data_IF_167338888551
#
_entry.id   IF_167338888551
#
_cell.length_a   1.000
_cell.length_b   1.000
_cell.length_c   1.000
_cell.angle_alpha   90.00
_cell.angle_beta   90.00
_cell.angle_gamma   90.00
#
_symmetry.space_group_name_H-M   'P 1'
#
loop_
_entity.id
_entity.type
_entity.pdbx_description
1 polymer ?
#
# COMPACT_ATOMS: atom_id res chain seq x y z
N UNK A 1 -27.07 -19.67 3.09
CA UNK A 1 -25.72 -20.24 2.55
C UNK A 1 -24.75 -18.76 2.25
N UNK A 2 -25.07 -17.61 1.91
CA UNK A 2 -24.31 -16.40 1.75
C UNK A 2 -23.29 -16.12 3.17
N UNK A 3 -23.97 -16.27 4.51
CA UNK A 3 -23.19 -15.41 5.59
C UNK A 3 -21.66 -16.23 5.87
N UNK A 4 -21.75 -17.71 5.50
CA UNK A 4 -20.14 -18.03 5.94
C UNK A 4 -19.31 -18.08 5.28
N UNK A 5 -19.83 -18.32 3.51
CA UNK A 5 -18.91 -17.80 2.72
C UNK A 5 -17.95 -16.66 2.58
N UNK A 6 -18.88 -15.41 2.88
CA UNK A 6 -18.11 -14.31 3.02
C UNK A 6 -17.42 -13.55 4.25
N UNK A 7 -17.73 -14.36 5.26
CA UNK A 7 -16.65 -14.39 6.59
C UNK A 7 -15.78 -15.03 6.13
N UNK A 8 -15.75 -16.18 5.40
CA UNK A 8 -14.74 -16.89 4.76
C UNK A 8 -13.39 -15.96 3.85
N UNK A 9 -13.84 -15.88 3.42
CA UNK A 9 -13.32 -14.65 2.53
C UNK A 9 -12.59 -13.08 2.89
N UNK A 10 -13.66 -12.64 3.87
CA UNK A 10 -12.66 -11.64 5.02
C UNK A 10 -11.84 -11.76 5.61
N UNK A 11 -11.96 -12.72 6.19
CA UNK A 11 -10.75 -13.45 6.91
C UNK A 11 -9.82 -13.93 6.21
N UNK A 12 -10.07 -14.67 4.76
CA UNK A 12 -8.47 -15.02 4.04
C UNK A 12 -8.18 -13.45 3.71
N UNK A 13 -8.57 -12.69 3.68
CA UNK A 13 -8.02 -11.01 2.76
C UNK A 13 -7.46 -10.84 4.12
N UNK A 14 -7.65 -10.73 5.41
CA UNK A 14 -6.80 -10.82 6.89
C UNK A 14 -5.96 -10.91 6.93
N UNK A 15 -6.16 -12.63 6.78
CA UNK A 15 -4.96 -13.49 7.04
C UNK A 15 -3.67 -13.07 5.64
N UNK A 16 -4.07 -12.69 4.50
CA UNK A 16 -3.22 -12.04 3.62
C UNK A 16 -2.62 -10.85 4.11
N UNK A 17 -3.42 -9.82 4.31
CA UNK A 17 -2.98 -8.43 4.75
C UNK A 17 -1.58 -8.99 5.87
N UNK A 18 -2.12 -9.41 6.98
CA UNK A 18 -1.32 -9.61 7.62
C UNK A 18 0.60 -10.02 7.54
N UNK A 19 -0.02 -11.13 6.54
CA UNK A 19 1.60 -12.09 6.05
C UNK A 19 2.08 -10.52 5.29
N UNK A 20 1.69 -9.86 4.14
CA UNK A 20 2.23 -9.00 3.91
C UNK A 20 2.82 -8.02 4.42
N UNK A 21 2.08 -7.14 5.68
CA UNK A 21 2.64 -6.65 6.69
C UNK A 21 3.92 -6.77 7.25
N UNK A 22 3.82 -8.18 7.77
CA UNK A 22 5.01 -8.65 8.73
C UNK A 22 6.23 -8.83 7.50
N UNK A 23 6.12 -9.00 6.17
CA UNK A 23 7.08 -9.17 5.38
C UNK A 23 7.03 -7.52 5.20
N UNK A 24 7.19 -6.48 4.64
CA UNK A 24 7.79 -4.71 5.34
C UNK A 24 8.44 -4.82 6.17
N UNK A 25 7.66 -5.04 7.53
CA UNK A 25 8.18 -4.70 8.87
C UNK A 25 10.06 -5.37 8.90
N UNK A 26 9.75 -6.46 8.32
CA UNK A 26 10.74 -7.70 8.23
C UNK A 26 12.12 -6.98 7.55
N UNK A 27 11.61 -6.72 6.11
CA UNK A 27 12.29 -5.96 5.28
C UNK A 27 13.00 -4.85 6.03
N UNK A 28 12.03 -4.15 6.41
CA UNK A 28 12.67 -3.05 7.63
C UNK A 28 14.02 -3.19 8.21
N UNK A 29 13.61 -3.80 9.22
CA UNK A 29 14.04 -4.45 10.62
C UNK A 29 15.23 -5.45 10.26
N UNK A 30 15.12 -6.32 9.27
CA UNK A 30 16.32 -7.18 9.47
C UNK A 30 17.04 -6.72 8.10
N UNK A 31 16.86 -5.94 7.10
CA UNK A 31 17.50 -5.91 6.00
C UNK A 31 17.16 -6.93 4.52
N UNK A 32 17.46 -6.23 3.63
CA UNK A 32 16.86 -6.75 2.63
C UNK A 32 16.92 -8.39 1.81
N UNK A 33 16.07 -9.21 2.31
CA UNK A 33 15.84 -10.54 2.24
C UNK A 33 16.74 -11.08 3.23
N UNK A 34 16.91 -10.72 4.11
CA UNK A 34 17.49 -11.08 4.93
C UNK A 34 16.73 -11.92 6.35
N UNK A 35 15.66 -11.70 6.01
CA UNK A 35 14.05 -12.53 7.30
C UNK A 35 13.75 -14.37 6.48
N UNK A 36 13.42 -14.81 7.40
CA UNK A 36 12.98 -16.25 7.43
C UNK A 36 11.39 -16.41 7.08
N UNK A 37 11.24 -17.07 6.16
CA UNK A 37 9.66 -17.55 5.93
C UNK A 37 8.77 -17.95 7.67
N UNK A 38 9.88 -18.42 8.51
CA UNK A 38 9.32 -18.79 9.92
C UNK A 38 9.17 -17.19 10.61
N UNK A 39 10.36 -16.09 10.09
CA UNK A 39 9.88 -14.90 10.93
C UNK A 39 8.72 -14.44 10.41
N UNK A 40 8.51 -14.82 9.52
CA UNK A 40 7.36 -14.12 8.88
C UNK A 40 5.76 -14.42 9.35
N UNK A 41 6.11 -15.79 9.11
CA UNK A 41 4.89 -16.93 9.93
C UNK A 41 4.65 -16.27 11.52
N UNK A 42 5.77 -16.29 12.53
CA UNK A 42 5.55 -15.73 13.39
C UNK A 42 5.42 -13.87 13.90
N UNK A 43 6.29 -12.86 13.18
CA UNK A 43 5.64 -12.02 12.91
C UNK A 43 3.72 -11.61 12.21
N UNK A 44 3.26 -12.27 11.46
CA UNK A 44 2.32 -12.21 11.33
C UNK A 44 0.93 -13.21 12.21
N UNK A 45 1.28 -13.74 12.92
CA UNK A 45 0.81 -14.86 14.13
C UNK A 45 -0.19 -15.98 12.99
N UNK A 46 1.24 -16.85 11.94
CA UNK A 46 0.30 -17.61 10.95
C UNK A 46 0.92 -19.05 10.93
N UNK A 47 0.59 -20.33 10.89
CA UNK A 47 1.76 -21.22 10.04
C UNK A 47 2.43 -20.73 9.13
N UNK A 48 4.02 -21.75 8.93
CA UNK A 48 4.38 -21.36 7.53
C UNK A 48 3.97 -22.14 6.34
N UNK A 49 2.84 -22.98 6.81
CA UNK A 49 2.02 -23.61 5.86
C UNK A 49 1.29 -22.60 5.08
N UNK A 50 0.96 -21.74 5.96
CA UNK A 50 -0.28 -20.50 5.32
C UNK A 50 0.51 -19.35 4.70
N UNK A 51 1.84 -19.49 5.17
CA UNK A 51 2.44 -18.24 4.26
C UNK A 51 2.54 -18.83 2.88
N UNK A 52 3.53 -20.07 2.80
CA UNK A 52 3.21 -20.76 1.52
C UNK A 52 2.41 -20.97 0.64
N UNK A 53 1.36 -21.14 0.97
CA UNK A 53 -0.23 -20.92 0.69
C UNK A 53 -0.53 -19.79 -0.05
N UNK A 54 -0.35 -18.71 0.27
CA UNK A 54 -0.70 -17.28 -0.35
C UNK A 54 0.36 -16.76 -0.82
N UNK A 55 1.86 -16.94 -0.65
CA UNK A 55 2.37 -16.60 -1.48
C UNK A 55 4.15 -17.35 -2.07
N UNK A 56 3.85 -18.50 -1.83
CA UNK A 56 4.66 -19.50 -2.41
C UNK A 56 5.93 -18.73 -1.41
N UNK A 57 7.41 -19.40 -2.24
CA UNK A 57 8.61 -20.16 -1.18
C UNK A 57 9.75 -18.51 -1.70
N UNK A 58 9.69 -18.16 -2.93
CA UNK A 58 10.21 -17.01 -3.35
C UNK A 58 10.54 -15.63 -2.38
N UNK A 59 11.31 -15.66 -1.86
CA UNK A 59 11.51 -14.19 -1.05
C UNK A 59 11.23 -12.67 -1.64
N UNK A 60 11.82 -12.86 -3.19
CA UNK A 60 11.76 -11.92 -4.08
C UNK A 60 10.29 -11.52 -4.38
N UNK A 61 9.56 -13.17 -5.09
CA UNK A 61 8.23 -12.78 -5.34
C UNK A 61 7.43 -12.08 -4.43
N UNK A 62 7.64 -12.91 -3.14
CA UNK A 62 6.82 -12.68 -1.89
C UNK A 62 7.02 -10.89 -1.10
N UNK A 63 8.24 -10.24 -1.27
CA UNK A 63 8.30 -9.20 -1.46
C UNK A 63 7.65 -7.76 -2.55
N UNK A 64 7.75 -8.46 -3.48
CA UNK A 64 7.34 -7.37 -4.80
C UNK A 64 6.29 -7.42 -4.31
N UNK A 65 5.23 -8.66 -4.12
CA UNK A 65 3.87 -8.72 -3.81
C UNK A 65 3.80 -7.79 -2.76
N UNK A 66 4.32 -7.89 -1.68
CA UNK A 66 3.94 -7.34 -0.16
C UNK A 66 4.08 -5.76 -0.50
N UNK A 67 5.12 -5.38 -1.10
CA UNK A 67 5.47 -3.95 -1.75
C UNK A 67 4.38 -3.45 -2.46
N UNK A 68 4.03 -4.01 -3.99
CA UNK A 68 2.71 -4.16 -4.70
C UNK A 68 1.29 -3.73 -3.71
N UNK A 69 0.93 -4.94 -3.59
CA UNK A 69 -0.02 -4.94 -2.69
C UNK A 69 -0.53 -3.49 -1.87
N UNK A 70 0.39 -3.14 -0.88
CA UNK A 70 0.40 -2.12 -0.47
C UNK A 70 0.20 -0.79 -1.11
N UNK A 71 0.99 -0.66 -2.41
CA UNK A 71 1.18 0.56 -3.03
C UNK A 71 -0.35 0.68 -3.69
N UNK A 72 -0.70 -0.58 -3.83
CA UNK A 72 -2.20 -0.67 -4.72
C UNK A 72 -3.28 -0.49 -3.55
N UNK A 73 -3.21 -0.60 -2.13
CA UNK A 73 -4.32 -0.37 -1.10
C UNK A 73 -3.95 0.93 -1.11
N UNK A 74 -3.09 1.95 -0.44
CA UNK A 74 -2.99 3.72 -0.66
C UNK A 74 -3.30 4.49 -1.39
N UNK A 75 -3.10 3.91 -2.76
CA UNK A 75 -3.08 4.52 -4.53
C UNK A 75 -4.97 4.36 -4.80
N UNK A 76 -5.44 3.19 -4.20
CA UNK A 76 -6.44 2.74 -4.44
C UNK A 76 -6.37 2.02 -5.89
N UNK A 77 -5.41 1.48 -6.26
CA UNK A 77 -4.97 0.93 -8.15
C UNK A 77 -6.52 -0.27 -8.37
N UNK A 78 -7.14 -0.19 -6.87
CA UNK A 78 -8.16 -1.86 -7.58
C UNK A 78 -9.29 -2.20 -8.10
N UNK A 79 -9.88 -0.77 -7.84
CA UNK A 79 -11.36 -0.66 -8.74
C UNK A 79 -11.19 -0.10 -10.37
N UNK A 80 -12.34 -0.80 -11.30
CA UNK A 80 -12.19 -0.31 -12.41
C UNK A 80 -12.62 0.97 -12.60
N UNK A 81 -13.53 1.57 -11.83
CA UNK A 81 -13.87 2.90 -11.32
C UNK A 81 -12.89 3.72 -10.53
N UNK A 82 -12.31 4.92 -11.21
CA UNK A 82 -11.16 5.32 -10.28
C UNK A 82 -11.98 6.67 -9.11
N UNK A 83 -11.79 6.28 -7.98
CA UNK A 83 -12.16 6.75 -6.55
C UNK A 83 -11.06 8.04 -6.55
N UNK A 84 -12.17 8.87 -6.24
CA UNK A 84 -11.74 10.43 -6.15
C UNK A 84 -10.93 10.68 -4.99
N UNK A 85 -10.03 11.31 -5.32
CA UNK A 85 -8.76 11.96 -4.44
C UNK A 85 -9.14 11.89 -2.80
N UNK A 86 -10.26 13.20 -2.57
CA UNK A 86 -10.95 13.14 -1.21
C UNK A 86 -11.04 11.96 -0.42
N UNK A 87 -11.92 10.92 -1.51
CA UNK A 87 -12.41 10.14 -0.60
C UNK A 87 -11.18 8.82 -0.51
N UNK A 88 -10.14 8.53 -1.23
CA UNK A 88 -9.12 7.66 -1.60
C UNK A 88 -8.06 8.07 -0.21
N UNK A 89 -8.04 9.58 -0.33
CA UNK A 89 -7.52 10.00 1.18
C UNK A 89 -7.80 9.42 2.63
N UNK A 90 -8.94 9.58 2.76
CA UNK A 90 -9.57 9.21 4.03
C UNK A 90 -8.76 7.56 4.05
N UNK A 91 -9.25 6.77 3.00
CA UNK A 91 -9.03 5.43 3.39
C UNK A 91 -7.14 5.04 3.32
N UNK A 92 -6.73 6.10 2.85
CA UNK A 92 -5.03 5.91 2.80
C UNK A 92 -4.33 6.19 4.22
N UNK A 93 -4.84 6.64 4.31
CA UNK A 93 -4.95 7.47 6.14
C UNK A 93 -4.76 6.67 7.24
N UNK A 94 -6.14 5.70 6.96
CA UNK A 94 -6.32 4.56 7.97
C UNK A 94 -5.82 3.37 7.62
N UNK A 95 -5.36 3.03 6.33
CA UNK A 95 -4.62 2.19 6.13
C UNK A 95 -2.78 2.40 6.41
N UNK A 96 -2.27 3.75 6.45
CA UNK A 96 -0.95 4.07 6.41
C UNK A 96 -0.77 3.78 8.10
N UNK A 97 -1.51 3.77 9.02
CA UNK A 97 -1.68 4.03 10.52
C UNK A 97 -2.12 2.12 10.75
N UNK A 98 -2.09 1.61 10.13
CA UNK A 98 -1.82 -0.01 10.41
C UNK A 98 -0.69 -0.20 9.54
N UNK A 99 -0.35 0.06 9.08
CA UNK A 99 1.37 -0.12 7.82
C UNK A 99 2.32 0.63 8.16
N UNK A 100 2.68 0.86 9.27
CA UNK A 100 3.75 2.19 9.51
C UNK A 100 5.32 2.13 8.50
N UNK A 101 5.70 0.54 8.48
CA UNK A 101 7.01 0.37 7.46
C UNK A 101 6.56 0.56 6.34
N UNK A 102 5.23 0.72 5.87
CA UNK A 102 5.15 0.99 4.47
C UNK A 102 5.86 2.76 3.81
N UNK A 103 5.44 3.13 4.49
CA UNK A 103 5.94 4.30 4.02
C UNK A 103 7.53 4.73 4.50
N UNK A 104 8.45 3.69 5.59
CA UNK A 104 9.83 4.03 5.36
C UNK A 104 9.94 3.67 4.23
N UNK A 105 9.40 2.14 3.88
CA UNK A 105 9.85 1.37 2.44
C UNK A 105 10.03 2.62 1.43
N UNK A 106 8.63 3.32 1.45
CA UNK A 106 8.66 4.10 0.10
C UNK A 106 9.76 5.11 0.30
N UNK A 107 9.98 5.65 1.57
CA UNK A 107 11.12 6.60 1.54
C UNK A 107 12.25 6.57 1.23
N UNK A 108 12.36 4.93 2.02
CA UNK A 108 13.71 4.24 1.38
C UNK A 108 14.40 4.07 0.15
N UNK A 109 13.21 3.81 -1.12
CA UNK A 109 13.51 2.64 -2.12
C UNK A 109 13.61 4.12 -3.09
N UNK A 110 12.25 4.64 -3.27
CA UNK A 110 11.36 5.81 -4.40
C UNK A 110 12.51 6.56 -5.47
N UNK A 111 13.92 6.22 -4.48
CA UNK A 111 14.48 6.99 -5.54
C UNK A 111 16.41 5.89 -6.06
N UNK A 112 16.10 4.89 -5.14
CA UNK A 112 17.08 3.98 -5.20
C UNK A 112 17.09 3.25 -6.44
N UNK A 113 17.97 2.92 -7.58
CA UNK A 113 17.95 2.09 -8.73
C UNK A 113 17.67 0.46 -8.36
N UNK A 114 17.08 -0.23 -7.44
CA UNK A 114 16.14 -1.32 -7.10
C UNK A 114 15.01 -1.47 -7.48
N UNK A 115 14.64 -2.84 -7.58
CA UNK A 115 13.19 -3.50 -8.06
C UNK A 115 12.22 -2.92 -7.17
N UNK A 116 12.53 -2.31 -5.98
CA UNK A 116 10.87 -1.59 -4.67
C UNK A 116 11.18 -0.42 -5.24
N UNK A 117 11.97 0.35 -5.34
CA UNK A 117 11.90 1.93 -6.28
C UNK A 117 11.18 1.27 -7.45
N UNK A 118 11.71 0.43 -8.55
CA UNK A 118 10.97 0.52 -9.74
C UNK A 118 9.73 0.35 -9.14
N UNK A 119 8.85 -0.88 -8.94
CA UNK A 119 7.92 -0.45 -8.52
C UNK A 119 6.84 0.48 -7.83
N UNK A 120 7.76 1.38 -6.73
CA UNK A 120 6.82 2.54 -6.39
C UNK A 120 6.59 3.38 -7.63
N UNK A 121 7.82 4.01 -8.34
CA UNK A 121 7.69 4.37 -9.88
C UNK A 121 6.97 4.07 -10.47
N UNK A 122 6.86 3.41 -11.01
CA UNK A 122 5.68 2.54 -11.90
C UNK A 122 4.33 3.04 -11.48
N UNK A 123 4.23 2.49 -9.95
CA UNK A 123 2.63 3.10 -9.25
C UNK A 123 2.45 4.23 -9.00
N UNK A 124 3.32 4.83 -8.95
CA UNK A 124 3.17 7.03 -8.86
C UNK A 124 3.05 6.93 -10.34
N UNK A 125 3.49 6.33 -11.56
CA UNK A 125 3.11 6.94 -13.14
C UNK A 125 1.44 6.50 -13.06
N UNK A 126 1.07 5.34 -12.59
CA UNK A 126 -0.01 4.74 -12.98
C UNK A 126 -1.10 6.00 -12.20
N UNK A 127 -0.76 6.17 -10.43
CA UNK A 127 -1.15 7.27 -10.22
C UNK A 127 -1.55 8.42 -10.52
N UNK A 128 -0.55 9.11 -11.58
CA UNK A 128 -0.67 10.51 -12.09
C UNK A 128 -1.41 10.17 -13.45
N UNK A 129 -1.24 8.99 -14.14
CA UNK A 129 -2.02 8.77 -15.31
C UNK A 129 -3.66 8.73 -15.09
N UNK A 130 -3.70 8.33 -13.44
CA UNK A 130 -5.53 8.40 -12.78
C UNK A 130 -5.80 9.57 -12.46
N UNK A 131 -5.02 10.01 -11.88
CA UNK A 131 -5.25 11.41 -11.15
C UNK A 131 -5.42 13.11 -12.48
N UNK A 132 -4.42 12.66 -13.85
CA UNK A 132 -4.90 12.80 -15.34
C UNK A 132 -6.24 12.64 -15.72
N UNK A 133 -6.58 11.36 -15.35
CA UNK A 133 -8.05 11.04 -15.83
C UNK A 133 -9.57 11.75 -15.24
N UNK A 134 -9.29 11.74 -13.74
CA UNK A 134 -10.27 12.00 -13.17
C UNK A 134 -10.65 13.39 -13.19
N UNK A 135 -8.94 14.25 -13.53
CA UNK A 135 -9.42 16.00 -13.10
C UNK A 135 -8.42 16.27 -14.95
N UNK A 136 -8.91 15.79 -15.88
CA UNK A 136 -8.59 16.15 -17.16
C UNK A 136 -8.25 17.96 -17.79
N UNK A 137 -8.87 18.33 -16.79
CA UNK A 137 -8.33 20.15 -16.62
C UNK A 137 -7.30 20.63 -16.06
N UNK A 138 -6.78 19.44 -15.04
CA UNK A 138 -5.36 20.49 -14.41
C UNK A 138 -4.04 20.02 -15.37
N UNK A 139 -3.03 20.82 -15.20
CA UNK A 139 -1.78 20.57 -15.82
C UNK A 139 -1.26 19.32 -14.95
N UNK A 140 -0.29 19.10 -15.66
CA UNK A 140 0.94 18.06 -14.81
C UNK A 140 1.41 18.64 -13.93
N UNK A 141 1.68 20.52 -13.41
CA UNK A 141 2.02 20.48 -12.28
C UNK A 141 0.92 20.84 -11.55
N UNK A 142 -0.34 20.85 -11.93
CA UNK A 142 -1.35 20.91 -10.48
C UNK A 142 -1.41 19.25 -10.12
N UNK A 143 -1.18 18.26 -11.15
CA UNK A 143 -1.58 16.95 -10.79
C UNK A 143 -0.08 16.59 -9.82
N UNK A 144 1.44 17.29 -10.10
CA UNK A 144 2.36 17.23 -9.16
C UNK A 144 2.12 18.04 -7.71
N UNK A 145 1.04 18.90 -7.87
CA UNK A 145 1.19 19.66 -6.43
C UNK A 145 -0.09 19.11 -5.75
N UNK A 146 -0.55 18.89 -6.08
CA UNK A 146 -1.99 17.21 -5.45
C UNK A 146 -1.08 16.15 -4.85
N UNK A 147 -0.20 15.29 -5.71
CA UNK A 147 0.06 14.55 -5.42
C UNK A 147 1.35 14.66 -4.25
N UNK A 148 2.18 16.07 -4.09
CA UNK A 148 2.49 16.49 -2.71
C UNK A 148 2.00 16.79 -1.52
N UNK A 149 0.58 17.40 -1.96
CA UNK A 149 -0.01 17.26 -1.01
C UNK A 149 -0.31 16.08 -0.57
N UNK A 150 -0.98 15.38 -1.14
CA UNK A 150 -0.76 13.92 -0.60
C UNK A 150 -0.58 12.84 0.60
N UNK A 151 0.73 12.89 -0.71
CA UNK A 151 2.36 12.76 0.50
C UNK A 151 2.44 13.53 1.39
N UNK A 152 2.56 14.53 1.47
CA UNK A 152 2.11 15.66 3.33
C UNK A 152 1.47 14.90 4.10
N UNK A 153 0.37 14.62 3.70
CA UNK A 153 -1.23 14.41 4.29
C UNK A 153 -0.88 13.00 4.70
N UNK A 154 -0.30 11.97 4.20
CA UNK A 154 0.12 10.66 4.61
C UNK A 154 1.66 10.61 5.19
N UNK A 155 2.02 11.66 5.48
CA UNK A 155 3.78 11.64 6.38
C UNK A 155 3.10 12.23 7.81
N UNK A 156 2.31 13.30 7.69
CA UNK A 156 1.56 13.69 8.58
C UNK A 156 0.85 13.08 9.59
N UNK A 157 0.05 12.40 9.09
CA UNK A 157 -0.85 11.08 9.70
C UNK A 157 -1.76 11.53 10.97
N UNK A 158 -1.87 12.36 11.24
CA UNK A 158 -2.68 13.44 12.26
C UNK A 158 -2.97 14.13 11.86
N UNK A 159 -4.21 14.08 10.92
CA UNK A 159 -4.62 15.20 10.53
C UNK A 159 -6.01 15.91 10.72
N UNK A 160 -6.26 17.30 11.29
CA UNK A 160 -7.20 17.62 12.01
C UNK A 160 -8.51 17.16 11.38
N UNK A 161 -9.89 17.03 12.27
CA UNK A 161 -11.15 16.46 11.53
C UNK A 161 -11.70 17.65 10.21
N UNK A 162 -12.13 16.92 9.65
CA UNK A 162 -12.84 17.69 8.30
C UNK A 162 -11.26 18.51 7.19
N UNK A 163 -10.37 18.24 7.46
CA UNK A 163 -8.84 18.33 6.63
C UNK A 163 -8.89 17.83 5.18
N UNK A 164 -9.05 16.92 5.16
CA UNK A 164 -9.60 16.13 4.11
C UNK A 164 -10.29 16.37 3.33
N UNK A 165 -12.03 16.58 3.63
CA UNK A 165 -13.01 17.63 2.77
C UNK A 165 -12.35 19.21 2.66
N UNK A 166 -11.58 19.79 2.95
CA UNK A 166 -11.48 20.92 2.46
C UNK A 166 -10.58 21.18 1.77
N UNK A 167 -9.41 20.08 1.74
CA UNK A 167 -8.32 20.31 1.29
C UNK A 167 -7.87 19.85 -0.16
N UNK A 168 -8.85 18.73 -0.29
CA UNK A 168 -8.64 17.85 -0.96
C UNK A 168 -10.21 17.79 -2.39
N UNK A 169 -9.64 17.87 -3.63
CA UNK A 169 -10.83 17.60 -4.16
C UNK A 169 -11.42 16.61 -4.66
N UNK A 170 -12.79 16.62 -4.69
CA UNK A 170 -13.60 15.56 -5.34
C UNK A 170 -13.31 15.60 -6.63
#
# INVERSE_FOLDING_TARGET
MTDNSQKEEVKSQEVHFRILNAVTKLEISKGHLKWKISDVAKEADVTRSLVYYYLGKDKEVILKEAVKFMLDSVFNLFEDEPVRVKYRMKIALEQIKSMPYLMVLFVLNRREDNEIGEIIRNGERELFGLLQKIYPQMTDKDILQLYLLELGAAVHGDLPEGFVDEVFPD
#
